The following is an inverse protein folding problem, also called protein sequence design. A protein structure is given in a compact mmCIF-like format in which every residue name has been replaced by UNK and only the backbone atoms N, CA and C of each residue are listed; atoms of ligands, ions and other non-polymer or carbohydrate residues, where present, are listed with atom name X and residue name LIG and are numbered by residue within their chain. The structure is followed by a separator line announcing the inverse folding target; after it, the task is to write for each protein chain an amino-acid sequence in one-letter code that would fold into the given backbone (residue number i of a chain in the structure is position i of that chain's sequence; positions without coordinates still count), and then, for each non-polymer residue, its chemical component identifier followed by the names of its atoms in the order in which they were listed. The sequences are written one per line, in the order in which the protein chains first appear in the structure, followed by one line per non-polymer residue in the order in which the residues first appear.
data_IF_442322546695
#
_entry.id   IF_442322546695
#
_cell.length_a   1.000
_cell.length_b   1.000
_cell.length_c   1.000
_cell.angle_alpha   90.00
_cell.angle_beta   90.00
_cell.angle_gamma   90.00
#
_symmetry.space_group_name_H-M   'P 1'
#
loop_
_entity.id
_entity.type
_entity.pdbx_description
1 polymer ?
#
# COMPACT_ATOMS: atom_id res chain seq x y z
N UNK A 1 17.23 15.51 26.46
CA UNK A 1 16.47 15.50 24.43
C UNK A 1 15.69 14.22 24.94
N UNK A 2 14.59 14.19 24.57
CA UNK A 2 13.46 13.02 24.54
C UNK A 2 13.28 12.31 23.19
N UNK A 3 13.99 10.74 23.16
CA UNK A 3 13.93 10.48 21.81
C UNK A 3 12.91 9.70 21.02
N UNK A 4 12.43 10.80 20.33
CA UNK A 4 10.90 10.39 19.55
C UNK A 4 11.07 9.07 18.65
N UNK A 5 10.99 8.00 19.16
CA UNK A 5 11.22 6.61 18.19
C UNK A 5 9.58 6.46 17.23
N UNK A 6 9.64 6.93 16.07
CA UNK A 6 8.31 6.73 15.29
C UNK A 6 8.54 5.07 14.84
N UNK A 7 7.94 4.55 15.40
CA UNK A 7 8.00 2.77 15.29
C UNK A 7 6.55 3.06 14.30
N UNK A 8 7.04 3.22 12.69
CA UNK A 8 5.78 2.66 11.94
C UNK A 8 5.60 0.99 12.32
N UNK A 9 4.39 0.43 12.72
CA UNK A 9 3.58 -0.76 12.66
C UNK A 9 3.35 -0.86 11.49
N UNK A 10 3.89 -0.45 10.08
CA UNK A 10 3.61 -0.89 8.66
C UNK A 10 4.01 -2.04 8.68
N UNK A 11 3.08 -3.33 9.07
CA UNK A 11 3.26 -4.89 9.48
C UNK A 11 3.91 -5.45 7.70
N UNK A 12 5.29 -5.25 7.52
CA UNK A 12 5.85 -5.34 5.94
C UNK A 12 4.95 -6.50 5.12
N UNK A 13 4.97 -7.67 6.20
CA UNK A 13 3.98 -8.32 5.24
C UNK A 13 2.64 -8.14 5.08
N UNK A 14 1.44 -7.14 5.84
CA UNK A 14 0.66 -6.45 5.03
C UNK A 14 0.50 -5.72 4.26
N UNK A 15 1.45 -4.65 4.23
CA UNK A 15 1.45 -4.08 2.52
C UNK A 15 2.65 -5.10 1.38
N UNK A 16 2.99 -5.91 1.72
CA UNK A 16 3.46 -6.87 0.93
C UNK A 16 2.26 -7.72 0.12
N UNK A 17 1.07 -7.79 1.41
CA UNK A 17 -0.40 -8.60 0.71
C UNK A 17 -0.92 -7.91 -0.05
N UNK A 18 -0.94 -6.18 0.30
CA UNK A 18 -1.81 -5.24 -0.11
C UNK A 18 -1.29 -4.76 -1.88
N UNK A 19 -0.07 -5.05 -1.74
CA UNK A 19 0.77 -4.50 -2.77
C UNK A 19 0.46 -5.71 -3.56
N UNK A 20 0.53 -6.89 -3.53
CA UNK A 20 0.17 -8.27 -4.59
C UNK A 20 -1.19 -8.18 -4.88
N UNK A 21 -1.87 -8.01 -4.23
CA UNK A 21 -3.55 -7.61 -4.65
C UNK A 21 -3.67 -6.97 -5.50
N UNK A 22 -3.19 -5.59 -5.46
CA UNK A 22 -3.36 -4.78 -6.33
C UNK A 22 -3.03 -4.92 -7.37
N UNK A 23 -1.46 -5.69 -7.99
CA UNK A 23 -0.90 -6.01 -8.80
C UNK A 23 -1.81 -6.89 -9.87
N UNK A 24 -2.42 -8.24 -9.45
CA UNK A 24 -3.27 -8.90 -9.68
C UNK A 24 -4.59 -8.52 -10.74
N UNK A 25 -5.13 -7.54 -9.43
CA UNK A 25 -6.27 -6.41 -10.15
C UNK A 25 -6.16 -5.68 -11.25
N UNK A 26 -5.02 -5.14 -11.19
CA UNK A 26 -4.61 -4.37 -12.33
C UNK A 26 -4.36 -5.16 -13.95
N UNK A 27 -3.69 -6.21 -13.12
CA UNK A 27 -3.25 -7.00 -14.28
C UNK A 27 -4.80 -7.62 -15.34
N UNK A 28 -5.59 -7.90 -14.09
CA UNK A 28 -7.29 -8.63 -14.35
C UNK A 28 -8.08 -7.09 -15.25
N UNK A 29 -7.59 -5.98 -14.58
CA UNK A 29 -8.42 -5.00 -15.47
C UNK A 29 -8.24 -4.90 -16.79
N UNK A 30 -6.52 -4.71 -16.83
CA UNK A 30 -5.78 -4.39 -18.11
C UNK A 30 -5.68 -5.25 -19.18
N UNK A 31 -6.04 -6.63 -18.94
CA UNK A 31 -6.26 -7.37 -19.79
C UNK A 31 -7.68 -7.56 -20.39
N UNK A 32 -8.34 -7.42 -19.60
CA UNK A 32 -9.42 -7.22 -20.52
C UNK A 32 -9.59 -6.25 -21.71
N UNK A 33 -9.08 -4.83 -21.08
CA UNK A 33 -9.46 -3.77 -22.20
C UNK A 33 -8.03 -4.15 -23.09
N UNK A 34 -7.35 -4.77 -22.86
CA UNK A 34 -5.84 -4.89 -23.69
C UNK A 34 -5.85 -4.68 -25.23
N UNK A 35 -7.41 -5.93 -26.04
CA UNK A 35 -7.53 -5.94 -27.22
C UNK A 35 -7.50 -4.49 -28.08
N UNK A 36 -6.47 -4.47 -29.16
CA UNK A 36 -6.21 -3.65 -30.29
C UNK A 36 -5.34 -2.34 -29.38
N UNK A 37 -4.71 -2.37 -28.50
CA UNK A 37 -4.00 -1.35 -27.62
C UNK A 37 -2.55 -1.64 -27.77
N UNK A 38 -1.42 -0.21 -27.99
CA UNK A 38 -0.32 -0.58 -28.61
C UNK A 38 0.28 -0.53 -27.00
N UNK A 39 1.43 -1.39 -26.85
CA UNK A 39 1.80 -1.62 -25.77
C UNK A 39 2.32 -0.63 -24.90
N UNK A 40 2.80 0.76 -25.34
CA UNK A 40 2.69 2.17 -24.51
C UNK A 40 1.48 2.69 -23.45
N UNK A 41 0.25 1.95 -24.25
CA UNK A 41 -0.96 2.19 -23.76
C UNK A 41 -1.62 1.27 -22.80
N UNK A 42 -0.98 -0.12 -22.61
CA UNK A 42 -1.09 -0.81 -21.80
C UNK A 42 -0.09 -0.36 -20.37
N UNK A 43 0.88 -0.16 -20.47
CA UNK A 43 2.02 -0.02 -19.75
C UNK A 43 1.30 1.31 -19.10
N UNK A 44 0.93 2.13 -19.67
CA UNK A 44 0.41 3.64 -19.04
C UNK A 44 -1.07 2.96 -18.17
N UNK A 45 -1.57 2.41 -18.90
CA UNK A 45 -3.27 2.07 -18.23
C UNK A 45 -2.76 1.43 -16.78
N UNK A 46 -1.63 0.18 -16.99
CA UNK A 46 -1.38 -0.51 -16.01
C UNK A 46 -0.75 0.58 -14.83
N UNK A 47 -0.21 1.34 -15.03
CA UNK A 47 0.46 2.39 -14.03
C UNK A 47 -0.60 2.99 -13.42
N UNK A 48 -1.45 3.75 -14.02
CA UNK A 48 -2.43 4.50 -13.78
C UNK A 48 -3.62 3.66 -12.77
N UNK A 49 -4.04 2.48 -13.48
CA UNK A 49 -4.90 1.59 -12.34
C UNK A 49 -3.94 1.07 -11.35
N UNK A 50 -2.55 0.60 -11.16
CA UNK A 50 -2.51 0.00 -10.21
C UNK A 50 -1.87 1.05 -9.04
N UNK A 51 -1.44 2.38 -9.76
CA UNK A 51 -1.37 3.53 -8.46
C UNK A 51 -2.73 3.78 -7.83
N UNK A 52 -4.43 3.57 -8.69
CA UNK A 52 -5.24 3.65 -8.17
C UNK A 52 -5.82 2.83 -6.98
N UNK A 53 -5.39 1.22 -7.58
CA UNK A 53 -5.74 0.35 -6.80
C UNK A 53 -4.52 -0.08 -5.37
N UNK A 54 -3.68 0.97 -5.38
CA UNK A 54 -2.81 0.95 -4.26
C UNK A 54 -3.27 1.71 -3.25
N UNK A 55 -3.75 3.01 -4.17
CA UNK A 55 -4.01 4.34 -3.05
C UNK A 55 -5.76 3.65 -2.06
N UNK A 56 -6.52 2.84 -3.02
CA UNK A 56 -7.73 2.29 -2.76
C UNK A 56 -7.68 1.41 -1.80
N UNK A 57 -6.49 0.74 -1.66
CA UNK A 57 -5.99 -0.34 -0.78
C UNK A 57 -5.43 -0.03 0.47
N UNK A 58 -4.64 1.31 0.44
CA UNK A 58 -4.44 2.13 1.92
C UNK A 58 -5.29 2.25 2.49
N UNK A 59 -6.49 3.17 1.82
CA UNK A 59 -7.82 3.64 2.06
C UNK A 59 -8.32 2.37 2.70
N UNK A 60 -8.60 1.25 1.93
CA UNK A 60 -9.04 0.36 2.69
C UNK A 60 -8.70 -0.17 3.85
N UNK A 61 -7.54 -0.45 4.07
CA UNK A 61 -7.02 -1.06 5.38
C UNK A 61 -7.01 0.16 6.66
N UNK A 62 -7.07 1.32 5.96
CA UNK A 62 -7.32 2.30 7.05
C UNK A 62 -8.49 2.29 7.78
N UNK A 63 -9.34 2.30 7.18
CA UNK A 63 -11.02 2.13 7.14
C UNK A 63 -11.36 1.12 7.98
N UNK A 64 -10.90 -0.07 6.86
CA UNK A 64 -11.82 -1.42 7.78
C UNK A 64 -10.63 -2.00 8.91
N UNK A 65 -9.49 -1.35 9.35
CA UNK A 65 -8.32 -2.27 10.36
C UNK A 65 -8.95 -1.16 11.17
N UNK A 66 -8.98 -1.28 12.49
CA UNK A 66 -8.34 -0.28 13.52
C UNK A 66 -6.92 -0.30 13.86
N UNK A 67 -6.13 -0.82 12.61
CA UNK A 67 -4.99 -0.86 13.14
C UNK A 67 -4.56 0.50 12.60
N UNK A 68 -3.98 1.01 14.21
CA UNK A 68 -2.41 2.37 13.77
C UNK A 68 -2.02 2.29 12.87
N UNK A 69 -2.05 2.27 11.72
CA UNK A 69 -0.58 2.68 11.02
C UNK A 69 0.87 2.88 11.44
N UNK A 70 0.22 4.06 13.05
CA UNK A 70 1.09 4.74 13.64
C UNK A 70 0.69 4.89 14.74
N UNK A 71 1.59 4.14 15.48
CA UNK A 71 1.52 3.45 16.89
C UNK A 71 2.70 4.32 17.54
N UNK A 72 2.59 5.78 17.87
CA UNK A 72 3.49 6.62 18.66
C UNK A 72 3.81 6.28 20.12
N UNK A 73 4.49 5.09 20.46
CA UNK A 73 5.37 4.52 21.17
C UNK A 73 6.17 5.50 22.24
N UNK A 74 5.77 6.66 23.05
CA UNK A 74 6.95 7.30 23.68
C UNK A 74 7.88 6.40 24.92
N UNK A 75 8.72 5.48 24.41
CA UNK A 75 9.43 4.58 25.20
C UNK A 75 10.48 5.68 25.69
N UNK A 76 10.08 5.84 27.18
CA UNK A 76 10.70 6.66 28.45
C UNK A 76 12.44 5.51 28.39
N UNK A 77 13.15 5.53 28.09
CA UNK A 77 14.32 5.00 28.23
C UNK A 77 14.84 5.43 29.73
N UNK A 78 14.03 4.77 30.72
CA UNK A 78 14.91 5.11 31.88
C UNK A 78 16.42 4.43 32.26
N UNK A 79 17.14 5.11 31.95
CA UNK A 79 18.65 4.17 32.21
C UNK A 79 18.24 4.12 33.51
N UNK A 80 19.17 3.51 34.11
CA UNK A 80 19.00 2.45 35.03
C UNK A 80 20.36 1.89 35.07
#
# INVERSE_FOLDING_TARGET
MESLTIITTMQPFLVGWVMSIAFFLTLSVVAVISKGRSWYELACLFLLAFLFFCAAGVVCVHLFSDVKMLDFEVISLRAS
#
